data_IF_005055458818
#
_entry.id   IF_005055458818
#
_cell.length_a   1.000
_cell.length_b   1.000
_cell.length_c   1.000
_cell.angle_alpha   90.00
_cell.angle_beta   90.00
_cell.angle_gamma   90.00
#
_symmetry.space_group_name_H-M   'P 1'
#
loop_
_entity.id
_entity.type
_entity.pdbx_description
1 polymer ?
#
# COMPACT_ATOMS: atom_id res chain seq x y z
N UNK A 1 1.67 -23.45 -8.13
CA UNK A 1 2.54 -22.82 -7.05
C UNK A 1 3.89 -22.81 -6.82
N UNK A 2 4.99 -22.42 -6.78
CA UNK A 2 6.13 -23.17 -6.22
C UNK A 2 5.77 -22.79 -4.30
N UNK A 3 6.33 -23.30 -3.89
CA UNK A 3 6.79 -23.36 -2.55
C UNK A 3 7.02 -21.85 -1.65
N UNK A 4 8.16 -21.58 -2.46
CA UNK A 4 9.19 -20.82 -2.08
C UNK A 4 8.66 -19.47 -2.50
N UNK A 5 7.95 -19.20 -3.78
CA UNK A 5 6.74 -18.06 -4.27
C UNK A 5 5.74 -17.62 -3.18
N UNK A 6 4.93 -18.89 -2.43
CA UNK A 6 3.60 -18.78 -2.19
C UNK A 6 4.44 -18.23 0.04
N UNK A 7 5.62 -18.68 0.16
CA UNK A 7 6.20 -18.25 1.19
C UNK A 7 6.85 -16.81 1.51
N UNK A 8 7.70 -16.46 0.15
CA UNK A 8 7.48 -14.75 -0.10
C UNK A 8 6.62 -14.09 -0.37
N UNK A 9 5.49 -14.21 -0.86
CA UNK A 9 4.06 -13.63 -0.56
C UNK A 9 3.74 -13.52 0.85
N UNK A 10 3.41 -14.27 1.12
CA UNK A 10 3.62 -14.67 2.73
C UNK A 10 4.22 -13.61 3.60
N UNK A 11 5.94 -13.40 3.76
CA UNK A 11 6.78 -12.73 4.17
C UNK A 11 6.37 -11.35 4.19
N UNK A 12 6.37 -10.90 2.37
CA UNK A 12 6.27 -9.76 2.27
C UNK A 12 5.12 -8.52 2.30
N UNK A 13 3.75 -9.21 3.08
CA UNK A 13 3.36 -8.51 3.50
C UNK A 13 2.67 -7.74 4.54
N UNK A 14 3.55 -8.48 5.37
CA UNK A 14 3.65 -6.93 6.83
C UNK A 14 4.94 -6.27 6.79
N UNK A 15 6.01 -6.44 5.82
CA UNK A 15 7.22 -5.36 5.80
C UNK A 15 6.29 -4.54 4.46
N UNK A 16 5.38 -4.83 4.18
CA UNK A 16 5.26 -3.72 2.90
C UNK A 16 4.48 -3.11 3.85
N UNK A 17 3.22 -3.50 4.50
CA UNK A 17 2.61 -2.81 5.78
C UNK A 17 3.05 -1.97 6.60
N UNK A 18 4.24 -2.32 6.96
CA UNK A 18 5.12 -0.87 7.74
C UNK A 18 5.38 -0.06 6.82
N UNK A 19 5.22 -0.41 5.42
CA UNK A 19 5.96 1.01 4.59
C UNK A 19 5.01 2.12 4.46
N UNK A 20 3.64 1.22 4.25
CA UNK A 20 2.56 2.22 4.17
C UNK A 20 2.54 2.47 5.08
N UNK A 21 2.85 2.07 6.39
CA UNK A 21 2.54 2.81 7.61
C UNK A 21 3.71 4.22 8.21
N UNK A 22 4.99 3.62 7.45
CA UNK A 22 5.89 5.05 6.99
C UNK A 22 5.33 6.26 6.20
N UNK A 23 4.94 5.56 4.78
CA UNK A 23 4.19 6.86 3.86
C UNK A 23 3.17 7.57 4.81
N UNK A 24 2.67 7.26 5.46
CA UNK A 24 1.68 8.11 6.61
C UNK A 24 1.78 8.62 7.90
N UNK A 25 3.15 8.44 7.52
CA UNK A 25 3.98 9.23 8.65
C UNK A 25 4.43 10.69 8.58
N UNK A 26 3.33 11.44 8.25
CA UNK A 26 3.34 12.77 8.12
C UNK A 26 4.11 13.52 9.58
N UNK A 27 5.53 14.17 9.46
CA UNK A 27 6.29 15.22 10.03
C UNK A 27 6.87 15.97 9.53
N UNK A 28 7.38 16.27 8.58
CA UNK A 28 7.72 17.53 7.96
C UNK A 28 6.41 18.50 7.64
N UNK A 29 6.70 20.25 8.07
CA UNK A 29 5.58 20.99 7.64
C UNK A 29 4.02 20.44 8.11
N UNK A 30 3.95 19.39 8.74
CA UNK A 30 2.63 19.06 9.79
C UNK A 30 2.78 20.13 11.17
N UNK A 31 1.66 21.03 10.66
CA UNK A 31 1.35 21.93 12.36
C UNK A 31 0.69 20.91 13.21
N UNK A 32 1.74 21.34 14.49
CA UNK A 32 0.78 21.20 15.77
C UNK A 32 0.39 22.21 16.56
N UNK A 33 -0.74 22.22 16.90
CA UNK A 33 -1.22 23.61 17.28
C UNK A 33 -0.73 24.71 16.96
N UNK A 34 -0.81 24.70 15.69
CA UNK A 34 -0.43 26.07 15.06
C UNK A 34 1.07 26.42 14.61
N UNK A 35 1.66 25.45 15.52
CA UNK A 35 3.47 25.94 15.45
C UNK A 35 4.08 24.46 14.59
N UNK A 36 4.77 24.97 13.45
CA UNK A 36 5.61 23.85 12.69
C UNK A 36 6.79 23.23 13.33
N UNK A 37 6.67 22.28 13.81
CA UNK A 37 8.47 22.02 14.81
C UNK A 37 9.31 21.32 14.02
N UNK A 38 8.94 20.92 12.53
CA UNK A 38 9.95 20.44 11.86
C UNK A 38 9.35 21.09 10.21
N UNK A 39 10.29 22.08 10.33
CA UNK A 39 9.73 22.57 8.58
C UNK A 39 10.80 22.47 7.76
N UNK A 40 10.41 22.22 6.75
CA UNK A 40 11.45 21.31 5.46
C UNK A 40 12.64 22.66 5.14
N UNK A 41 13.87 22.21 4.82
CA UNK A 41 15.11 22.61 4.83
C UNK A 41 15.55 22.94 6.35
N UNK A 42 15.40 22.74 7.58
CA UNK A 42 15.62 23.35 8.85
C UNK A 42 16.60 22.29 8.85
N UNK A 43 16.48 20.67 9.29
CA UNK A 43 17.24 19.69 9.42
C UNK A 43 17.20 18.54 8.23
N UNK A 44 18.74 19.80 7.37
CA UNK A 44 19.13 18.61 6.42
C UNK A 44 19.39 17.17 6.34
N UNK A 45 19.84 16.96 7.25
CA UNK A 45 20.22 15.65 7.82
C UNK A 45 18.90 14.84 7.53
N UNK A 46 17.97 15.20 8.46
CA UNK A 46 16.67 14.37 8.19
C UNK A 46 15.59 14.62 7.19
N UNK A 47 15.78 15.66 6.33
CA UNK A 47 15.28 16.14 5.18
C UNK A 47 15.95 14.98 3.78
N UNK A 48 17.32 14.79 3.95
CA UNK A 48 18.02 13.47 3.47
C UNK A 48 17.48 12.20 3.69
N UNK A 49 17.47 11.63 5.20
CA UNK A 49 17.08 10.32 5.82
C UNK A 49 15.45 10.43 5.01
N UNK A 50 14.58 10.83 5.61
CA UNK A 50 12.92 10.91 4.96
C UNK A 50 12.71 10.65 3.55
N UNK A 51 13.93 11.87 2.09
CA UNK A 51 13.78 11.10 0.98
C UNK A 51 13.68 9.57 0.70
N UNK A 52 14.82 9.47 1.21
CA UNK A 52 15.39 8.08 0.94
C UNK A 52 14.70 6.83 1.96
N UNK A 53 14.41 6.92 2.84
CA UNK A 53 13.21 5.90 3.44
C UNK A 53 12.16 5.98 2.42
N UNK A 54 10.83 7.33 3.21
CA UNK A 54 9.56 7.34 2.61
C UNK A 54 9.45 7.57 1.38
N UNK A 55 10.41 8.39 1.03
CA UNK A 55 10.21 8.48 -0.68
C UNK A 55 10.95 7.91 -2.11
N UNK A 56 11.74 6.85 -1.56
CA UNK A 56 12.70 5.97 -2.24
C UNK A 56 12.50 4.89 -1.95
N UNK A 57 12.27 4.16 -0.59
CA UNK A 57 12.08 2.88 -0.25
C UNK A 57 10.77 2.57 -0.18
N UNK A 58 9.91 3.20 0.46
CA UNK A 58 8.69 2.57 0.91
C UNK A 58 7.44 2.84 -0.33
N UNK A 59 7.83 3.62 -1.18
CA UNK A 59 6.70 3.43 -2.07
C UNK A 59 6.56 2.44 -2.62
N UNK A 60 7.40 1.52 -2.97
CA UNK A 60 7.32 0.33 -3.42
C UNK A 60 5.96 -0.30 -2.75
N UNK A 61 5.65 -0.45 -1.67
CA UNK A 61 4.55 -0.65 -0.90
C UNK A 61 3.43 -1.07 -1.95
N UNK A 62 2.80 0.30 -2.52
CA UNK A 62 1.78 -0.25 -3.23
C UNK A 62 1.35 -1.03 -4.39
N UNK A 63 2.68 -0.38 -5.52
CA UNK A 63 2.91 -1.51 -6.61
C UNK A 63 2.86 -2.99 -6.34
N UNK A 64 3.57 -3.28 -5.35
CA UNK A 64 3.78 -4.33 -5.06
C UNK A 64 2.43 -5.28 -4.29
N UNK A 65 1.16 -4.17 -3.65
CA UNK A 65 0.43 -5.42 -3.28
C UNK A 65 -0.24 -5.04 -4.57
N UNK A 66 -0.54 -4.17 -5.57
CA UNK A 66 -1.15 -4.32 -6.57
C UNK A 66 -0.79 -6.02 -7.61
N UNK A 67 0.72 -5.98 -7.44
CA UNK A 67 1.07 -7.02 -8.18
C UNK A 67 0.98 -8.45 -7.84
N UNK A 68 0.89 -8.49 -6.21
CA UNK A 68 0.61 -9.88 -5.75
C UNK A 68 -0.70 -9.88 -5.85
N UNK A 69 -1.42 -8.50 -5.75
CA UNK A 69 -3.36 -9.16 -5.80
C UNK A 69 -3.31 -9.39 -7.33
N UNK A 70 -3.05 -8.79 -8.46
CA UNK A 70 -3.05 -9.34 -9.44
C UNK A 70 -2.66 -10.49 -9.78
N UNK A 71 -1.47 -10.92 -9.30
CA UNK A 71 -0.65 -12.63 -9.52
C UNK A 71 -1.99 -13.30 -8.88
N UNK A 72 -2.23 -13.17 -8.05
CA UNK A 72 -3.19 -14.10 -6.57
C UNK A 72 -4.40 -14.10 -7.01
N UNK A 73 -5.10 -12.97 -7.89
CA UNK A 73 -6.28 -13.43 -8.73
C UNK A 73 -6.23 -14.29 -9.56
N UNK A 74 -5.65 -14.48 -10.92
CA UNK A 74 -5.84 -15.29 -11.73
C UNK A 74 -4.93 -16.21 -11.66
N UNK A 75 -4.71 -17.02 -10.06
CA UNK A 75 -4.00 -17.79 -9.96
C UNK A 75 -4.97 -19.30 -10.13
N UNK A 76 -4.49 -20.18 -10.83
CA UNK A 76 -5.43 -21.27 -10.71
C UNK A 76 -6.81 -21.37 -12.00
N UNK A 77 -6.43 -20.08 -12.83
CA UNK A 77 -7.40 -20.01 -14.32
C UNK A 77 -6.68 -20.22 -14.91
N UNK A 78 -7.20 -21.53 -15.49
CA UNK A 78 -6.54 -22.43 -16.86
C UNK A 78 -7.14 -22.06 -18.09
N UNK A 79 -8.53 -22.03 -18.30
CA UNK A 79 -9.01 -21.74 -19.21
C UNK A 79 -10.16 -20.31 -19.12
N UNK A 80 -9.96 -19.48 -20.41
CA UNK A 80 -11.33 -18.77 -20.14
C UNK A 80 -12.74 -19.22 -19.61
N UNK A 81 -13.92 -18.80 -18.62
CA UNK A 81 -14.63 -19.45 -18.58
C UNK A 81 -15.21 -18.34 -17.64
N UNK A 82 -16.17 -17.51 -17.76
CA UNK A 82 -16.80 -16.32 -17.06
C UNK A 82 -18.02 -16.74 -15.95
N UNK A 83 -17.92 -18.21 -15.48
CA UNK A 83 -18.37 -18.35 -14.07
C UNK A 83 -17.21 -18.60 -13.06
N UNK A 84 -16.11 -18.49 -13.52
CA UNK A 84 -15.06 -18.67 -12.44
C UNK A 84 -14.82 -17.01 -12.68
N UNK A 85 -14.71 -16.20 -13.27
CA UNK A 85 -14.46 -14.99 -12.81
C UNK A 85 -15.52 -14.10 -11.35
N UNK A 86 -16.84 -14.74 -12.08
CA UNK A 86 -18.15 -14.44 -11.58
C UNK A 86 -18.25 -14.79 -10.11
N UNK A 87 -17.21 -16.60 -9.94
CA UNK A 87 -16.81 -16.99 -8.55
C UNK A 87 -16.25 -15.79 -7.85
N UNK A 88 -14.60 -16.06 -8.24
CA UNK A 88 -13.43 -14.35 -7.63
C UNK A 88 -14.30 -13.63 -7.02
N UNK A 89 -14.93 -13.18 -8.23
CA UNK A 89 -15.70 -11.59 -7.81
C UNK A 89 -16.82 -11.54 -7.08
N UNK A 90 -17.26 -12.58 -6.33
CA UNK A 90 -18.11 -12.52 -5.44
C UNK A 90 -17.55 -13.14 -4.55
N UNK A 91 -16.47 -13.73 -3.99
CA UNK A 91 -15.55 -13.82 -2.82
C UNK A 91 -14.93 -12.79 -2.52
N UNK A 92 -14.62 -11.74 -3.52
CA UNK A 92 -13.67 -10.57 -3.23
C UNK A 92 -15.23 -9.34 -2.58
N UNK A 93 -16.33 -9.76 -3.58
CA UNK A 93 -17.14 -8.83 -2.47
C UNK A 93 -17.43 -8.94 -1.24
N UNK A 94 -17.45 -10.02 -0.78
CA UNK A 94 -17.25 -10.53 0.73
C UNK A 94 -15.66 -10.16 1.67
N UNK A 95 -14.60 -10.50 0.80
CA UNK A 95 -13.39 -10.16 1.19
C UNK A 95 -12.81 -8.88 1.28
N UNK A 96 -13.09 -7.65 0.07
CA UNK A 96 -12.78 -6.43 0.03
C UNK A 96 -14.48 -5.83 0.38
N UNK A 97 -15.47 -5.42 -0.36
CA UNK A 97 -16.26 -4.86 -0.82
C UNK A 97 -17.21 -4.51 0.89
N UNK A 98 -17.41 -5.74 1.43
CA UNK A 98 -18.07 -5.51 2.94
C UNK A 98 -17.09 -4.82 3.86
N UNK A 99 -15.57 -5.22 4.12
CA UNK A 99 -14.37 -4.26 4.97
C UNK A 99 -14.47 -2.86 4.30
N UNK A 100 -14.61 -2.79 3.53
CA UNK A 100 -14.67 -1.33 2.25
C UNK A 100 -15.22 -0.53 2.92
N UNK A 101 -16.71 -1.04 3.09
CA UNK A 101 -17.68 -0.42 3.54
C UNK A 101 -17.88 -0.12 5.06
N UNK A 102 -17.76 -1.14 5.57
CA UNK A 102 -17.93 -1.65 7.16
C UNK A 102 -16.65 -0.01 7.75
N UNK A 103 -15.57 -0.20 7.28
CA UNK A 103 -14.18 0.97 7.58
C UNK A 103 -14.29 1.92 7.15
N UNK A 104 -15.35 2.27 5.99
CA UNK A 104 -14.83 3.73 6.20
C UNK A 104 -16.19 4.16 7.00
N UNK A 105 -17.52 3.75 7.29
CA UNK A 105 -18.29 4.15 7.78
C UNK A 105 -17.82 3.88 9.39
N UNK A 106 -17.04 3.24 10.15
CA UNK A 106 -16.55 3.48 11.24
C UNK A 106 -15.62 4.24 11.31
N UNK A 107 -14.80 4.72 10.66
CA UNK A 107 -13.91 6.08 10.39
C UNK A 107 -14.79 7.33 10.57
N UNK A 108 -15.93 7.33 9.57
CA UNK A 108 -16.93 8.56 9.92
C UNK A 108 -17.58 8.72 11.17
N UNK A 109 -17.78 7.36 11.87
CA UNK A 109 -18.77 7.06 13.65
C UNK A 109 -16.86 8.30 14.22
N UNK A 110 -15.75 7.13 14.17
CA UNK A 110 -14.72 7.92 14.83
C UNK A 110 -14.38 9.22 14.56
N UNK A 111 -14.16 9.72 13.06
CA UNK A 111 -14.50 11.55 13.23
C UNK A 111 -15.33 12.30 13.66
N UNK A 112 -16.44 11.77 13.90
CA UNK A 112 -17.95 12.35 14.79
C UNK A 112 -17.57 12.43 16.06
N UNK A 113 -16.89 11.03 16.84
CA UNK A 113 -16.70 10.92 18.12
C UNK A 113 -15.40 12.23 18.59
N UNK A 114 -14.04 12.28 17.68
CA UNK A 114 -13.14 12.92 17.64
C UNK A 114 -13.94 14.33 18.17
N UNK A 115 -14.81 14.52 16.88
CA UNK A 115 -15.49 16.45 16.58
C UNK A 115 -16.35 16.47 17.83
N UNK A 116 -16.96 15.62 18.53
CA UNK A 116 -17.72 15.98 19.63
C UNK A 116 -16.33 16.18 21.06
N UNK A 117 -15.72 15.14 21.26
CA UNK A 117 -15.04 14.89 22.71
C UNK A 117 -13.59 16.27 22.26
N UNK A 118 -13.25 16.10 21.09
CA UNK A 118 -12.32 16.95 20.93
C UNK A 118 -11.75 17.56 19.96
N UNK A 119 -13.08 18.43 19.20
CA UNK A 119 -12.65 19.21 17.76
C UNK A 119 -11.65 19.71 17.70
N UNK A 120 -10.87 20.37 18.73
CA UNK A 120 -9.49 20.93 18.31
C UNK A 120 -8.48 19.80 17.78
N UNK A 121 -9.07 18.58 17.43
CA UNK A 121 -7.90 17.34 16.81
C UNK A 121 -8.39 17.18 15.52
N UNK A 122 -9.26 17.36 14.84
CA UNK A 122 -9.98 16.98 13.76
C UNK A 122 -9.33 17.94 12.46
N UNK A 123 -8.64 18.96 13.16
CA UNK A 123 -8.01 19.66 11.94
C UNK A 123 -8.42 20.45 10.75
N UNK A 124 -8.55 19.54 9.74
CA UNK A 124 -9.28 19.75 8.34
C UNK A 124 -10.60 18.68 8.16
N UNK A 125 -11.04 17.66 8.64
CA UNK A 125 -11.52 16.53 8.44
C UNK A 125 -13.58 17.14 8.89
N UNK A 126 -14.66 17.49 8.61
CA UNK A 126 -15.27 17.63 9.09
C UNK A 126 -15.93 16.45 9.58
N UNK A 127 -17.27 16.44 10.28
CA UNK A 127 -18.33 15.72 11.08
C UNK A 127 -19.14 15.38 9.98
N UNK A 128 -20.12 13.91 10.03
CA UNK A 128 -21.27 13.86 9.30
C UNK A 128 -22.44 14.64 9.12
N UNK A 129 -22.33 15.73 10.72
CA UNK A 129 -23.05 16.52 10.56
C UNK A 129 -23.07 18.33 10.17
N UNK A 130 -21.72 18.47 9.34
CA UNK A 130 -21.24 19.44 8.67
C UNK A 130 -21.78 19.04 7.23
N UNK A 131 -21.64 17.85 6.86
CA UNK A 131 -21.59 17.47 5.36
C UNK A 131 -22.85 17.25 5.15
N UNK A 132 -22.70 17.72 3.46
CA UNK A 132 -24.32 17.01 2.79
C UNK A 132 -24.23 15.90 2.49
N UNK A 133 -25.42 14.79 2.35
CA UNK A 133 -25.67 13.48 2.02
C UNK A 133 -25.05 13.16 0.34
N UNK A 134 -24.40 13.99 -0.27
CA UNK A 134 -23.75 13.85 -1.44
C UNK A 134 -21.83 14.13 -1.24
N UNK A 135 -21.77 14.80 -0.05
CA UNK A 135 -20.47 14.36 0.14
C UNK A 135 -19.88 13.21 1.14
N UNK A 136 -20.87 12.96 1.90
CA UNK A 136 -20.92 11.44 2.68
C UNK A 136 -20.75 10.47 1.78
N UNK A 137 -21.55 10.77 1.03
CA UNK A 137 -21.30 9.39 -0.10
C UNK A 137 -19.78 9.59 -0.85
N UNK A 138 -19.60 11.00 -0.99
CA UNK A 138 -18.48 10.85 -2.14
C UNK A 138 -17.14 10.61 -1.16
N UNK A 139 -17.16 10.69 -0.02
CA UNK A 139 -15.94 10.00 0.93
C UNK A 139 -15.79 8.60 0.79
N UNK A 140 -16.41 8.31 0.42
CA UNK A 140 -16.02 6.54 -0.46
C UNK A 140 -15.31 6.81 -1.81
N UNK A 141 -15.66 7.34 -2.81
CA UNK A 141 -14.95 7.38 -3.59
C UNK A 141 -13.72 8.28 -3.18
N UNK A 142 -13.56 9.09 -2.98
CA UNK A 142 -12.32 10.43 -2.68
C UNK A 142 -12.39 10.28 -0.96
N UNK A 143 -10.90 10.39 -0.70
CA UNK A 143 -10.28 9.80 0.54
C UNK A 143 -10.04 10.90 1.28
N UNK A 144 -10.18 12.27 0.79
CA UNK A 144 -10.29 13.13 1.90
C UNK A 144 -10.81 14.14 2.81
N UNK A 145 -11.99 13.53 2.81
CA UNK A 145 -12.67 12.87 4.41
C UNK A 145 -13.18 11.64 4.77
N UNK A 146 -12.74 11.23 3.96
CA UNK A 146 -12.64 9.41 4.31
C UNK A 146 -11.64 8.95 4.69
N UNK A 147 -11.58 7.84 5.44
CA UNK A 147 -10.31 6.46 5.74
C UNK A 147 -9.09 6.57 4.48
N UNK A 148 -8.33 7.53 4.45
CA UNK A 148 -6.82 7.71 3.80
C UNK A 148 -6.46 5.98 2.76
N UNK A 149 -5.92 5.07 3.37
CA UNK A 149 -5.57 4.15 2.93
C UNK A 149 -6.41 3.13 1.75
N UNK A 150 -8.16 3.38 2.10
CA UNK A 150 -8.44 2.72 1.83
C UNK A 150 -9.17 2.92 -0.15
N UNK A 151 -8.75 4.28 -0.80
CA UNK A 151 -8.36 4.26 -2.03
C UNK A 151 -8.07 2.90 -2.45
N UNK A 152 -6.85 2.09 -2.04
CA UNK A 152 -6.51 1.14 -2.09
C UNK A 152 -7.51 -0.18 -2.80
N UNK A 153 -7.77 -0.40 -1.71
CA UNK A 153 -8.98 -1.48 -1.81
C UNK A 153 -10.54 -0.80 -3.31
N UNK A 154 -10.66 0.31 -3.29
CA UNK A 154 -11.49 0.89 -4.23
C UNK A 154 -10.73 0.59 -5.35
N UNK A 155 -9.67 1.36 -5.88
CA UNK A 155 -8.80 0.82 -6.83
C UNK A 155 -8.96 -0.62 -7.40
N UNK A 156 -8.58 -2.03 -6.34
CA UNK A 156 -8.52 -2.87 -6.38
C UNK A 156 -9.86 -3.79 -6.77
N UNK A 157 -11.09 -2.97 -6.01
CA UNK A 157 -12.05 -3.13 -6.23
C UNK A 157 -12.38 -3.19 -8.13
N UNK A 158 -12.20 -2.16 -8.61
CA UNK A 158 -12.47 -1.09 -9.82
C UNK A 158 -12.21 -2.57 -10.72
N UNK A 159 -10.55 -2.81 -10.66
CA UNK A 159 -9.56 -3.41 -11.45
C UNK A 159 -10.53 -4.31 -11.44
N UNK A 160 -10.49 -5.68 -10.84
CA UNK A 160 -10.97 -6.41 -10.54
C UNK A 160 -12.35 -7.18 -10.88
N UNK A 161 -12.93 -5.97 -11.56
CA UNK A 161 -14.13 -6.05 -12.25
C UNK A 161 -13.73 -6.07 -13.63
N UNK A 162 -12.73 -5.62 -14.01
CA UNK A 162 -12.47 -5.60 -15.62
C UNK A 162 -11.03 -6.85 -15.63
N UNK A 163 -11.55 -7.75 -14.88
CA UNK A 163 -10.34 -8.94 -15.01
C UNK A 163 -10.74 -9.83 -16.46
N UNK A 164 -12.50 -10.06 -16.65
CA UNK A 164 -12.81 -10.53 -17.40
C UNK A 164 -11.44 -10.21 -18.96
N UNK A 165 -11.29 -9.23 -19.10
CA UNK A 165 -10.87 -7.56 -20.46
C UNK A 165 -9.36 -8.71 -20.20
N UNK A 166 -9.12 -8.01 -18.65
CA UNK A 166 -7.62 -7.67 -18.51
C UNK A 166 -7.18 -9.68 -18.96
N UNK A 167 -7.86 -10.71 -18.30
CA UNK A 167 -7.67 -11.61 -19.32
C UNK A 167 -7.29 -12.12 -20.50
N UNK A 168 -8.28 -11.62 -21.31
CA UNK A 168 -8.37 -11.94 -23.00
C UNK A 168 -7.29 -11.06 -23.17
N UNK A 169 -6.19 -9.71 -23.11
CA UNK A 169 -6.28 -9.00 -22.88
C UNK A 169 -4.42 -10.07 -22.97
N UNK A 170 -4.21 -10.70 -21.78
CA UNK A 170 -2.91 -10.92 -21.18
C UNK A 170 -2.75 -12.64 -21.39
N UNK A 171 -3.79 -13.48 -22.08
CA UNK A 171 -3.74 -14.25 -22.51
C UNK A 171 -3.31 -14.62 -24.09
N UNK A 172 -3.67 -13.60 -24.87
CA UNK A 172 -3.65 -13.59 -26.02
C UNK A 172 -2.05 -13.19 -26.81
N UNK A 173 -1.45 -13.77 -27.83
CA UNK A 173 -0.24 -13.58 -28.64
C UNK A 173 0.36 -12.25 -28.03
N UNK A 174 -0.70 -11.20 -28.25
CA UNK A 174 -0.14 -9.25 -28.15
C UNK A 174 -0.21 -9.23 -26.60
N UNK A 175 -0.21 -10.11 -26.09
CA UNK A 175 0.40 -10.00 -24.31
C UNK A 175 1.33 -8.87 -23.99
N UNK A 176 2.58 -9.43 -24.40
CA UNK A 176 3.33 -8.86 -24.40
C UNK A 176 3.63 -7.00 -25.18
N UNK A 177 2.69 -6.82 -26.23
CA UNK A 177 2.36 -5.43 -26.54
C UNK A 177 1.59 -4.81 -25.80
N UNK A 178 0.61 -5.74 -25.27
CA UNK A 178 -0.54 -4.64 -23.89
C UNK A 178 0.30 -4.35 -22.66
N UNK A 179 1.32 -5.68 -22.41
CA UNK A 179 2.06 -5.41 -21.15
C UNK A 179 3.32 -4.03 -21.44
N UNK A 180 3.72 -3.60 -22.49
CA UNK A 180 4.30 -2.67 -23.21
C UNK A 180 3.52 -1.15 -22.88
N UNK A 181 2.87 -1.13 -23.71
CA UNK A 181 1.81 0.17 -23.67
C UNK A 181 1.56 0.28 -22.19
N UNK A 182 1.04 -0.56 -21.55
CA UNK A 182 0.59 0.08 -20.10
C UNK A 182 2.12 0.33 -19.44
N UNK A 183 2.86 -0.53 -19.48
CA UNK A 183 4.17 0.05 -18.53
C UNK A 183 4.83 1.80 -19.13
N UNK A 184 4.62 1.53 -20.22
CA UNK A 184 5.10 3.28 -20.81
C UNK A 184 3.78 4.46 -20.47
N UNK A 185 3.00 3.97 -20.49
CA UNK A 185 2.00 4.89 -20.19
C UNK A 185 2.21 5.17 -17.92
N UNK A 186 2.56 4.06 -17.79
CA UNK A 186 2.52 3.91 -16.00
C UNK A 186 3.76 4.85 -15.78
N UNK A 187 4.86 4.70 -16.70
CA UNK A 187 6.30 5.70 -16.67
C UNK A 187 5.80 6.81 -17.06
N UNK A 188 5.40 7.42 -18.16
CA UNK A 188 5.20 8.92 -18.52
C UNK A 188 4.16 9.81 -18.06
N UNK A 189 4.16 10.76 -17.27
CA UNK A 189 3.71 11.34 -16.35
C UNK A 189 1.87 11.74 -16.92
N UNK A 190 0.88 11.10 -17.01
CA UNK A 190 -0.03 11.57 -17.35
C UNK A 190 -1.08 11.46 -16.41
N UNK A 191 -2.12 12.29 -16.61
CA UNK A 191 -3.42 12.68 -15.96
C UNK A 191 -4.05 11.45 -15.60
N UNK A 192 -3.83 10.29 -16.52
CA UNK A 192 -4.13 9.32 -16.44
C UNK A 192 -3.91 8.39 -15.15
N UNK A 193 -2.67 8.45 -14.46
CA UNK A 193 -1.90 7.66 -13.75
C UNK A 193 -2.42 7.82 -12.35
N UNK A 194 -3.36 9.07 -12.10
CA UNK A 194 -3.93 9.00 -10.45
C UNK A 194 -5.59 8.76 -11.05
N UNK A 195 -6.05 8.53 -12.14
CA UNK A 195 -7.70 8.24 -11.64
C UNK A 195 -7.79 7.67 -10.64
N UNK A 196 -8.93 7.96 -9.92
CA UNK A 196 -9.46 7.39 -9.10
C UNK A 196 -10.37 5.72 -9.88
N UNK A 197 -9.98 4.20 -9.18
CA UNK A 197 -10.47 3.35 -9.88
C UNK A 197 -9.39 2.77 -10.94
N UNK A 198 -9.04 3.13 -11.92
CA UNK A 198 -8.69 2.16 -13.44
C UNK A 198 -7.67 3.12 -13.45
N UNK A 199 -6.67 3.75 -12.54
CA UNK A 199 -5.36 4.98 -12.56
C UNK A 199 -4.12 4.13 -13.10
N UNK A 200 -3.05 4.15 -13.99
CA UNK A 200 -2.14 3.45 -13.88
C UNK A 200 -1.11 2.93 -12.83
N UNK A 201 -1.21 3.64 -11.69
CA UNK A 201 -0.96 3.32 -10.33
C UNK A 201 -1.53 2.21 -10.22
N UNK A 202 -2.21 1.66 -10.44
CA UNK A 202 -3.22 0.61 -10.13
C UNK A 202 -2.89 -0.61 -11.14
N UNK A 203 -3.07 -0.07 -12.40
CA UNK A 203 -3.83 -1.18 -13.57
C UNK A 203 -2.45 -1.81 -14.12
N UNK A 204 -1.54 -1.08 -14.00
CA UNK A 204 -0.44 -1.70 -14.50
C UNK A 204 0.74 -2.52 -13.58
N UNK A 205 0.59 -2.31 -12.34
CA UNK A 205 1.51 -3.60 -11.52
C UNK A 205 0.48 -4.96 -11.22
N UNK A 206 -0.98 -4.48 -11.42
CA UNK A 206 -1.76 -5.34 -11.20
C UNK A 206 -1.78 -6.32 -12.59
N UNK A 207 -1.86 -6.12 -13.50
CA UNK A 207 -1.75 -6.38 -15.06
C UNK A 207 -0.51 -7.17 -15.28
N UNK A 208 0.87 -6.38 -14.72
CA UNK A 208 2.04 -7.14 -14.59
C UNK A 208 2.21 -8.43 -14.12
N UNK A 209 1.48 -8.49 -12.36
CA UNK A 209 1.60 -9.59 -11.44
C UNK A 209 0.45 -10.62 -12.50
N UNK A 210 -0.39 -10.25 -13.06
CA UNK A 210 -1.24 -11.09 -13.69
C UNK A 210 -1.14 -11.64 -15.00
N UNK A 211 0.44 -11.22 -15.44
CA UNK A 211 0.60 -11.95 -16.80
C UNK A 211 0.93 -12.98 -15.98
N UNK A 212 2.14 -13.25 -14.47
CA UNK A 212 2.54 -14.18 -14.69
C UNK A 212 1.60 -15.26 -14.16
N UNK A 213 0.66 -15.36 -13.61
CA UNK A 213 -0.30 -16.38 -13.42
C UNK A 213 -1.09 -16.83 -14.47
N UNK A 214 -1.63 -15.83 -15.19
CA UNK A 214 -2.32 -16.06 -16.64
C UNK A 214 -1.24 -17.03 -17.46
N UNK A 215 -0.14 -16.86 -17.92
CA UNK A 215 1.08 -17.53 -18.20
C UNK A 215 1.84 -18.83 -17.75
N UNK A 216 1.12 -18.90 -16.68
CA UNK A 216 1.93 -20.19 -15.65
C UNK A 216 3.03 -19.96 -15.02
N UNK A 217 3.71 -18.68 -15.24
CA UNK A 217 5.10 -18.72 -15.01
C UNK A 217 5.24 -18.17 -13.58
N UNK A 218 6.31 -18.67 -12.92
CA UNK A 218 6.81 -18.44 -11.91
C UNK A 218 7.68 -17.32 -11.58
N UNK A 219 7.32 -15.72 -11.09
CA UNK A 219 8.13 -14.61 -11.41
C UNK A 219 9.30 -14.70 -10.61
N UNK A 220 9.29 -15.45 -9.47
CA UNK A 220 11.01 -15.68 -8.82
C UNK A 220 11.39 -16.11 -9.14
N UNK A 221 11.32 -17.57 -10.07
CA UNK A 221 11.83 -17.97 -11.06
C UNK A 221 12.58 -17.45 -12.39
N UNK A 222 11.43 -16.48 -12.91
CA UNK A 222 11.63 -15.73 -14.07
C UNK A 222 12.47 -15.08 -13.75
N UNK A 223 12.94 -13.83 -12.49
CA UNK A 223 13.76 -12.80 -12.33
C UNK A 223 15.02 -13.77 -11.86
N UNK A 224 15.16 -14.14 -11.18
CA UNK A 224 16.35 -15.09 -10.30
C UNK A 224 17.08 -15.25 -10.88
N UNK A 225 17.32 -15.35 -12.38
CA UNK A 225 18.45 -15.26 -13.28
C UNK A 225 19.13 -14.02 -13.28
N UNK A 226 17.94 -12.94 -12.87
CA UNK A 226 19.06 -11.48 -13.37
C UNK A 226 19.29 -10.71 -12.33
N UNK A 227 19.10 -11.80 -10.26
CA UNK A 227 18.78 -10.91 -9.50
C UNK A 227 19.63 -9.85 -9.38
N UNK A 228 20.86 -10.45 -9.08
CA UNK A 228 22.48 -9.00 -9.01
C UNK A 228 21.81 -7.80 -10.37
N UNK A 229 21.56 -8.08 -11.27
CA UNK A 229 21.11 -7.12 -12.27
C UNK A 229 19.95 -6.33 -11.85
N UNK A 230 19.11 -6.71 -11.23
CA UNK A 230 17.49 -6.02 -10.95
C UNK A 230 18.09 -4.91 -9.54
N UNK A 231 18.75 -5.73 -9.09
CA UNK A 231 19.78 -5.11 -7.56
C UNK A 231 20.33 -3.45 -7.23
N UNK A 232 21.56 -4.24 -8.85
CA UNK A 232 21.71 -2.93 -9.46
C UNK A 232 21.36 -2.00 -9.96
N UNK A 233 20.17 -2.19 -10.52
CA UNK A 233 19.69 -0.94 -11.51
C UNK A 233 18.60 -0.81 -10.44
N UNK A 234 17.96 -1.47 -9.29
CA UNK A 234 17.21 -0.67 -7.86
C UNK A 234 18.12 0.54 -7.37
N UNK A 235 19.44 0.27 -7.08
CA UNK A 235 20.03 1.18 -6.38
C UNK A 235 20.52 2.08 -7.25
N UNK A 236 20.74 1.85 -8.52
CA UNK A 236 21.24 3.23 -9.74
C UNK A 236 20.21 3.83 -9.53
N UNK A 237 18.90 3.46 -9.77
CA UNK A 237 17.54 4.04 -9.76
C UNK A 237 17.51 5.24 -8.59
N UNK A 238 17.54 4.56 -7.27
CA UNK A 238 17.36 4.74 -6.15
C UNK A 238 18.14 6.41 -6.01
N UNK A 239 19.69 6.49 -6.31
CA UNK A 239 20.71 7.17 -6.15
C UNK A 239 20.19 8.17 -7.65
N UNK A 240 19.93 7.88 -8.58
CA UNK A 240 19.60 8.81 -9.61
C UNK A 240 18.58 10.07 -9.11
N UNK A 241 17.07 9.12 -8.13
CA UNK A 241 15.73 9.89 -7.98
C UNK A 241 16.42 10.96 -6.92
N UNK A 242 17.32 10.19 -5.51
CA UNK A 242 17.96 11.30 -4.54
C UNK A 242 18.95 12.56 -5.50
N UNK A 243 19.90 11.89 -6.33
CA UNK A 243 20.17 13.20 -6.84
C UNK A 243 19.47 14.13 -7.25
N UNK A 244 18.50 13.89 -8.05
CA UNK A 244 17.58 14.95 -8.79
C UNK A 244 15.92 15.14 -8.33
N UNK A 245 16.19 14.45 -6.47
CA UNK A 245 14.83 15.09 -5.87
C UNK A 245 14.60 16.93 -6.17
N UNK A 246 15.15 17.73 -6.29
CA UNK A 246 15.07 19.16 -6.41
C UNK A 246 14.47 19.46 -7.84
N UNK A 247 14.62 18.53 -8.85
CA UNK A 247 14.17 18.69 -10.29
C UNK A 247 12.78 18.48 -10.95
N UNK A 248 11.15 18.71 -10.31
CA UNK A 248 10.53 18.13 -10.23
C UNK A 248 9.93 17.35 -11.64
N UNK A 249 10.11 17.75 -12.50
CA UNK A 249 9.57 17.23 -13.75
C UNK A 249 10.12 16.10 -14.52
N UNK A 250 11.60 15.62 -14.05
CA UNK A 250 12.53 14.61 -14.37
C UNK A 250 12.32 13.64 -13.57
N UNK A 251 11.83 13.50 -12.42
CA UNK A 251 11.61 12.81 -11.33
C UNK A 251 10.89 11.90 -11.75
N UNK A 252 9.69 11.87 -12.58
CA UNK A 252 8.86 10.96 -12.53
C UNK A 252 8.83 9.65 -13.03
N UNK A 253 9.09 9.50 -14.39
CA UNK A 253 9.84 8.89 -14.89
C UNK A 253 10.50 7.48 -14.11
N UNK A 254 11.42 8.17 -13.57
CA UNK A 254 12.39 7.51 -13.11
C UNK A 254 12.07 7.30 -11.54
N UNK A 255 11.38 7.80 -10.83
CA UNK A 255 10.39 7.32 -9.78
C UNK A 255 9.76 6.01 -9.84
N UNK A 256 9.21 6.13 -11.05
CA UNK A 256 7.98 4.82 -11.67
C UNK A 256 9.10 3.52 -11.79
N UNK A 257 10.03 4.37 -12.96
CA UNK A 257 11.24 2.74 -13.32
C UNK A 257 11.85 2.42 -11.98
N UNK A 258 11.68 3.13 -10.75
CA UNK A 258 12.05 2.71 -9.90
C UNK A 258 11.31 1.84 -8.84
N UNK A 259 10.48 2.30 -8.56
CA UNK A 259 9.52 1.31 -8.28
C UNK A 259 8.94 -0.07 -8.72
N UNK A 260 8.79 0.02 -9.73
CA UNK A 260 8.98 -1.14 -10.75
C UNK A 260 10.36 -2.12 -10.55
N UNK A 261 11.85 -1.25 -10.67
CA UNK A 261 12.95 -2.37 -10.19
C UNK A 261 12.62 -2.98 -9.05
N UNK A 262 12.63 -1.57 -7.80
CA UNK A 262 12.35 -2.22 -6.66
C UNK A 262 10.99 -3.27 -6.09
N UNK A 263 10.10 -3.52 -6.94
CA UNK A 263 8.91 -4.42 -6.88
C UNK A 263 9.50 -5.41 -6.72
N UNK A 264 10.55 -5.80 -8.20
CA UNK A 264 11.26 -6.90 -8.68
C UNK A 264 12.23 -7.43 -7.54
N UNK A 265 13.26 -5.96 -7.51
CA UNK A 265 14.27 -6.35 -6.26
C UNK A 265 14.22 -7.03 -4.60
N UNK A 266 12.89 -6.29 -4.34
CA UNK A 266 12.58 -6.74 -3.13
C UNK A 266 11.40 -8.00 -2.88
N UNK A 267 10.84 -8.47 -4.00
CA UNK A 267 10.32 -9.86 -4.04
C UNK A 267 11.93 -11.24 -4.14
N UNK A 268 12.65 -10.91 -4.97
CA UNK A 268 14.24 -11.39 -4.76
C UNK A 268 14.67 -11.54 -3.89
N UNK A 269 14.81 -10.54 -2.94
CA UNK A 269 15.54 -10.88 -2.02
C UNK A 269 14.77 -11.47 -0.71
N UNK A 270 13.65 -11.31 -0.32
CA UNK A 270 12.76 -11.72 0.41
C UNK A 270 12.47 -13.33 -0.25
N UNK A 271 12.49 -14.14 -1.07
CA UNK A 271 12.70 -15.09 -1.62
C UNK A 271 13.72 -15.68 -1.37
N UNK A 272 15.24 -14.90 -1.74
CA UNK A 272 16.59 -15.52 -1.07
C UNK A 272 16.47 -16.00 0.67
N UNK A 273 15.65 -14.75 1.50
CA UNK A 273 16.25 -14.88 2.83
C UNK A 273 15.12 -15.84 3.52
N UNK A 274 14.32 -15.69 2.49
CA UNK A 274 12.64 -17.25 2.84
C UNK A 274 13.41 -18.75 2.76
N UNK A 275 14.27 -18.47 1.63
CA UNK A 275 14.58 -20.18 0.58
C UNK A 275 16.30 -20.16 1.74
N UNK A 276 17.13 -19.14 2.64
CA UNK A 276 17.80 -20.14 3.04
C UNK A 276 17.61 -19.68 4.42
N UNK A 277 16.07 -19.55 5.31
CA UNK A 277 16.06 -20.15 6.20
C UNK A 277 15.94 -18.87 7.26
N UNK A 278 16.49 -17.83 6.86
CA UNK A 278 17.14 -16.62 7.38
C UNK A 278 15.96 -15.84 8.32
N UNK A 279 14.91 -15.71 7.85
CA UNK A 279 13.16 -15.10 7.93
C UNK A 279 12.37 -16.39 8.68
N UNK A 280 11.58 -16.61 9.46
CA UNK A 280 10.58 -17.40 9.57
C UNK A 280 9.02 -16.30 9.53
N UNK A 281 8.40 -17.74 8.54
CA UNK A 281 7.31 -16.47 7.54
C UNK A 281 6.53 -17.08 8.63
N UNK A 282 5.72 -15.93 9.37
CA UNK A 282 4.87 -15.38 10.44
C UNK A 282 3.50 -15.57 9.75
N UNK A 283 2.38 -16.89 9.66
CA UNK A 283 0.80 -16.52 9.17
C UNK A 283 0.23 -15.18 10.03
N UNK A 284 0.26 -15.36 11.59
CA UNK A 284 0.07 -14.19 12.21
C UNK A 284 0.01 -13.19 11.91
N UNK A 285 1.40 -12.89 11.41
CA UNK A 285 1.57 -10.93 10.74
C UNK A 285 1.39 -10.75 9.37
N UNK A 286 0.97 -12.24 8.55
CA UNK A 286 0.57 -11.83 7.29
C UNK A 286 -1.09 -11.67 7.06
N UNK A 287 -1.74 -12.07 8.28
CA UNK A 287 -2.92 -11.84 8.48
C UNK A 287 -3.28 -10.77 8.90
N UNK A 288 -2.46 -10.38 9.99
CA UNK A 288 -2.65 -9.00 10.69
C UNK A 288 -2.45 -8.01 9.76
N UNK A 289 -1.71 -8.05 8.62
CA UNK A 289 -1.16 -6.91 7.86
C UNK A 289 -2.28 -5.99 7.08
N UNK A 290 -4.06 -7.02 6.85
CA UNK A 290 -5.01 -6.18 6.46
C UNK A 290 -5.57 -5.19 7.67
N UNK A 291 -5.28 -5.81 8.86
CA UNK A 291 -5.82 -5.22 9.89
C UNK A 291 -4.94 -3.85 10.73
N UNK A 292 -3.44 -4.09 10.06
CA UNK A 292 -2.57 -2.84 10.32
C UNK A 292 -2.96 -1.54 9.47
N UNK A 293 -3.50 -2.23 7.83
CA UNK A 293 -3.82 -1.21 7.16
C UNK A 293 -5.19 -0.40 7.43
N UNK A 294 -5.99 -1.00 7.58
CA UNK A 294 -7.07 -0.11 8.01
C UNK A 294 -7.22 0.79 9.06
N UNK A 295 -6.40 0.09 10.20
CA UNK A 295 -6.49 0.66 11.63
C UNK A 295 -5.46 1.63 11.92
N UNK A 296 -4.39 1.54 11.47
CA UNK A 296 -3.05 2.48 11.87
C UNK A 296 -3.59 4.33 12.11
N UNK A 297 -4.59 4.21 11.08
CA UNK A 297 -4.66 5.47 10.92
C UNK A 297 -5.32 6.46 11.69
N UNK A 298 -6.36 5.68 12.22
CA UNK A 298 -6.92 5.92 13.62
C UNK A 298 -6.30 6.42 14.72
N UNK A 299 -4.90 5.85 15.21
CA UNK A 299 -3.97 5.92 16.23
C UNK A 299 -3.05 6.47 15.62
N UNK A 300 -1.98 6.52 14.64
CA UNK A 300 -0.82 6.96 14.00
C UNK A 300 -0.91 8.41 14.96
N UNK A 301 -1.62 9.57 14.60
CA UNK A 301 -1.78 10.69 14.92
C UNK A 301 -1.21 11.01 16.32
N UNK A 302 -1.63 9.87 17.31
CA UNK A 302 -1.73 9.78 19.02
C UNK A 302 -0.15 10.01 18.93
N UNK A 303 1.06 9.31 18.92
CA UNK A 303 1.98 8.94 19.65
C UNK A 303 2.49 10.45 18.35
N UNK A 304 2.24 10.48 17.67
CA UNK A 304 3.00 11.84 16.66
C UNK A 304 2.97 12.85 17.30
N UNK A 305 2.26 13.43 17.27
CA UNK A 305 1.51 14.44 18.68
C UNK A 305 2.24 14.52 20.19
N UNK A 306 2.05 13.46 20.24
CA UNK A 306 2.77 13.23 21.38
C UNK A 306 4.34 13.28 21.60
N UNK A 307 5.43 12.71 20.78
CA UNK A 307 6.81 13.04 20.37
C UNK A 307 7.20 14.09 20.70
N UNK A 308 6.63 15.46 20.56
CA UNK A 308 7.28 17.03 20.82
C UNK A 308 6.78 16.94 22.26
N UNK A 309 6.36 16.09 23.17
CA UNK A 309 6.12 16.10 24.53
C UNK A 309 6.87 15.76 25.43
N UNK A 310 7.40 14.73 24.86
CA UNK A 310 8.07 13.43 25.37
C UNK A 310 10.02 13.79 24.93
N UNK A 311 9.88 14.32 23.60
CA UNK A 311 11.45 14.28 22.87
C UNK A 311 11.70 15.51 22.62
N UNK A 312 13.06 16.54 22.39
CA UNK A 312 12.99 17.66 21.87
C UNK A 312 13.35 16.99 20.49
N UNK A 313 12.62 18.44 20.03
CA UNK A 313 12.65 18.46 18.56
C UNK A 313 13.67 18.47 17.63
N UNK A 314 14.65 18.27 16.93
CA UNK A 314 16.01 18.06 16.51
C UNK A 314 15.67 17.18 15.14
N UNK A 315 16.64 16.79 13.85
CA UNK A 315 17.02 16.52 13.12
C UNK A 315 17.15 14.82 13.55
N UNK A 316 18.00 14.27 14.46
CA UNK A 316 17.87 13.19 15.05
C UNK A 316 16.86 12.33 15.72
N UNK A 317 16.03 13.15 16.92
CA UNK A 317 15.12 12.75 17.02
C UNK A 317 13.61 12.46 16.09
N UNK A 318 13.44 13.52 14.78
CA UNK A 318 12.93 13.39 13.65
C UNK A 318 12.99 11.79 13.09
N UNK A 319 14.29 12.11 12.60
CA UNK A 319 14.72 10.39 11.90
C UNK A 319 14.34 9.44 13.45
N UNK A 320 14.52 9.06 14.01
CA UNK A 320 14.09 8.36 15.22
C UNK A 320 12.18 8.38 14.86
N UNK A 321 11.83 9.17 15.15
CA UNK A 321 10.08 9.56 15.06
C UNK A 321 9.72 8.52 13.82
N UNK A 322 10.24 9.35 12.63
CA UNK A 322 9.76 8.15 11.48
C UNK A 322 9.79 6.84 11.35
N UNK A 323 10.63 6.23 12.28
CA UNK A 323 11.15 4.68 12.06
C UNK A 323 10.18 3.92 13.26
N UNK A 324 10.35 4.81 14.42
CA UNK A 324 9.95 4.41 15.92
C UNK A 324 8.22 3.79 16.12
N UNK A 325 7.70 5.33 15.49
CA UNK A 325 6.19 5.39 15.08
C UNK A 325 5.71 4.35 14.82
N UNK A 326 5.93 4.19 13.73
CA UNK A 326 5.16 3.06 12.23
C UNK A 326 5.38 1.81 12.61
N UNK A 327 6.61 0.81 13.46
CA UNK A 327 6.68 0.27 13.82
C UNK A 327 6.07 -0.05 15.57
N UNK A 328 5.93 0.87 16.50
CA UNK A 328 5.05 0.69 17.34
C UNK A 328 3.49 0.79 17.34
N UNK A 329 3.04 1.83 16.37
CA UNK A 329 1.80 1.54 15.43
C UNK A 329 1.17 0.04 14.61
N UNK A 330 2.45 -0.29 13.95
CA UNK A 330 1.91 -1.39 13.51
C UNK A 330 2.01 -2.83 14.09
N UNK A 331 2.60 -2.66 15.44
CA UNK A 331 2.71 -3.55 16.21
C UNK A 331 1.73 -3.65 17.62
N UNK A 332 1.03 -2.40 17.40
CA UNK A 332 0.04 -2.23 18.61
C UNK A 332 -1.02 -2.59 18.21
N UNK A 333 -1.56 -2.30 16.50
CA UNK A 333 -2.33 -2.73 15.62
C UNK A 333 -2.28 -4.42 15.42
N UNK A 334 -1.64 -4.78 15.59
CA UNK A 334 -1.36 -6.29 15.58
C UNK A 334 -1.69 -6.86 16.72
N UNK A 335 -1.43 -6.49 17.89
CA UNK A 335 -2.22 -6.71 19.37
C UNK A 335 -3.08 -6.39 19.76
N UNK A 336 -4.06 -5.34 18.85
CA UNK A 336 -5.37 -5.27 18.74
C UNK A 336 -6.35 -6.10 18.30
N UNK A 337 -5.72 -6.66 16.55
CA UNK A 337 -5.94 -7.44 16.14
C UNK A 337 -5.71 -8.66 16.74
N UNK A 338 -4.96 -9.00 17.84
CA UNK A 338 -5.28 -10.80 18.51
C UNK A 338 -6.39 -10.51 19.20
N UNK A 339 -6.34 -9.49 19.77
CA UNK A 339 -7.15 -9.17 21.19
C UNK A 339 -8.87 -9.05 20.75
N UNK A 340 -8.90 -8.35 19.05
CA UNK A 340 -9.86 -8.25 18.69
C UNK A 340 -10.67 -9.71 18.53
N UNK A 341 -10.21 -10.73 17.52
CA UNK A 341 -10.10 -12.03 17.09
C UNK A 341 -10.62 -12.66 18.15
N UNK A 342 -9.76 -12.52 19.55
CA UNK A 342 -10.14 -13.41 20.91
C UNK A 342 -11.25 -13.20 21.37
N UNK A 343 -11.60 -12.15 21.47
CA UNK A 343 -12.81 -11.37 22.06
C UNK A 343 -14.49 -11.30 21.10
N UNK A 344 -14.09 -10.84 19.96
CA UNK A 344 -15.69 -10.61 18.85
C UNK A 344 -14.97 -11.17 17.56
N UNK A 345 -14.72 -12.80 17.43
CA UNK A 345 -14.04 -13.52 16.59
C UNK A 345 -14.84 -13.40 15.44
N UNK A 346 -16.25 -13.26 15.27
CA UNK A 346 -17.11 -13.70 14.61
C UNK A 346 -17.36 -11.66 13.55
N UNK A 347 -17.56 -10.46 14.29
CA UNK A 347 -16.82 -9.36 13.65
C UNK A 347 -15.74 -8.98 13.26
N UNK A 348 -14.53 -9.59 14.14
CA UNK A 348 -13.56 -9.49 13.55
C UNK A 348 -13.12 -9.92 11.92
N UNK A 349 -13.88 -11.24 12.04
CA UNK A 349 -14.05 -12.23 10.63
C UNK A 349 -14.18 -10.89 9.40
N UNK A 350 -15.83 -10.47 9.88
CA UNK A 350 -16.62 -9.77 8.85
C UNK A 350 -15.60 -8.67 8.67
N UNK A 351 -14.83 -8.16 9.69
CA UNK A 351 -14.31 -6.76 9.20
C UNK A 351 -13.12 -6.74 8.57
N UNK A 352 -12.48 -7.88 8.42
CA UNK A 352 -11.22 -9.05 7.80
C UNK A 352 -11.22 -9.13 6.93
N UNK A 353 -12.57 -9.23 6.32
CA UNK A 353 -13.40 -10.45 4.79
C UNK A 353 -13.00 -11.58 4.82
N UNK A 354 -12.74 -11.90 5.97
CA UNK A 354 -12.70 -13.57 6.51
C UNK A 354 -14.00 -14.42 6.75
N UNK A 355 -14.53 -14.95 6.28
CA UNK A 355 -15.05 -15.95 6.28
C UNK A 355 -15.39 -17.09 7.44
#
# INVERSE_FOLDING_TARGET
MNQVTSKTITAIRFPMMVFVVILHTFIIDRPISGVIYVPRGKFGGFDIFQQLIQNEICTVAVPMFFFLSGFLFFNGIQSFDIKQFQIKLKKRFFSLFIPYMLWNIIFLFFVCMVGFFYPALLTYKKTIFQMSIFEILFTFWESSQGLLPLWFLRDLMIVNLCSPIIYLMLRSKHSKVFLFVFAMLYIIPTKVHFVPGIGMRCAFPYMFGAWFSINNKDFIAFFKKYSLLWLILSVLLIVACFVVWNYHNYIFIIDKAKDLSLVISFLLLVAFVVKKHIILVSPLLADASFFVFVFHMFIIHIPLKLWIYIFPVNGWTASLCLILIPLVISYTCVLVYIFFKRQIPYVSNLLMGKR
#
